data_IF_288990063108
#
_entry.id   IF_288990063108
#
_cell.length_a   1.000
_cell.length_b   1.000
_cell.length_c   1.000
_cell.angle_alpha   90.00
_cell.angle_beta   90.00
_cell.angle_gamma   90.00
#
_symmetry.space_group_name_H-M   'P 1'
#
loop_
_entity.id
_entity.type
_entity.pdbx_description
1 polymer ?
#
# COMPACT_ATOMS: atom_id res chain seq x y z
N UNK A 1 -12.91 -6.43 5.39
CA UNK A 1 -12.67 -5.71 4.23
C UNK A 1 -12.38 -6.53 2.94
N UNK A 2 -13.49 -6.02 2.38
CA UNK A 2 -13.74 -7.22 0.75
C UNK A 2 -12.70 -6.11 -0.21
N UNK A 3 -12.60 -7.06 -1.86
CA UNK A 3 -12.30 -6.25 -2.66
C UNK A 3 -13.56 -5.77 -3.39
N UNK A 4 -13.29 -4.45 -4.00
CA UNK A 4 -11.88 -4.32 -3.66
C UNK A 4 -11.89 -2.80 -2.62
N UNK A 5 -10.42 -2.49 -2.37
CA UNK A 5 -10.15 -1.99 -1.19
C UNK A 5 -9.42 -0.69 -1.36
N UNK A 6 -10.03 0.61 -0.99
CA UNK A 6 -9.08 2.27 -1.15
C UNK A 6 -8.21 1.89 -0.02
N UNK A 7 -7.11 2.46 -0.40
CA UNK A 7 -5.80 2.58 0.31
C UNK A 7 -5.58 4.61 -0.10
N UNK A 8 -5.64 4.87 1.03
CA UNK A 8 -5.60 6.10 0.77
C UNK A 8 -4.84 7.35 2.04
N UNK A 9 -3.88 8.39 2.00
CA UNK A 9 -3.75 9.11 2.84
C UNK A 9 -3.08 10.17 2.80
N UNK A 10 -2.14 10.75 3.27
CA UNK A 10 -1.21 11.83 3.10
C UNK A 10 0.61 11.32 3.06
N UNK A 11 1.23 12.21 2.19
CA UNK A 11 2.61 11.42 1.80
C UNK A 11 3.34 12.63 1.49
N UNK A 12 4.84 12.65 2.21
CA UNK A 12 5.71 14.08 1.68
C UNK A 12 6.86 12.78 1.50
N UNK A 13 7.13 12.44 0.05
CA UNK A 13 8.15 11.63 -0.65
C UNK A 13 8.45 12.35 -1.87
N UNK A 14 10.10 12.15 -1.87
CA UNK A 14 10.58 12.12 -3.09
C UNK A 14 10.04 11.98 -4.58
N UNK A 15 9.63 12.88 -5.33
CA UNK A 15 9.17 12.75 -6.51
C UNK A 15 7.84 12.28 -6.31
N UNK A 16 7.38 12.85 -5.26
CA UNK A 16 5.87 12.01 -4.90
C UNK A 16 5.35 10.55 -5.23
N UNK A 17 6.35 9.79 -5.33
CA UNK A 17 6.32 8.32 -5.69
C UNK A 17 6.58 7.29 -4.68
N UNK A 18 5.24 6.29 -4.89
CA UNK A 18 4.90 5.65 -4.04
C UNK A 18 4.75 4.13 -4.34
N UNK A 19 5.10 3.15 -3.75
CA UNK A 19 4.80 1.81 -3.72
C UNK A 19 3.41 1.16 -2.77
N UNK A 20 2.53 0.81 -3.40
CA UNK A 20 1.54 0.36 -2.19
C UNK A 20 1.45 -1.26 -2.45
N UNK A 21 0.76 -1.70 -1.78
CA UNK A 21 0.16 -3.55 -1.76
C UNK A 21 -0.31 -4.18 -0.26
N UNK A 22 -1.15 -5.05 -0.73
CA UNK A 22 -1.91 -5.66 0.02
C UNK A 22 -1.21 -6.62 0.03
N UNK A 23 -0.50 -7.60 1.61
CA UNK A 23 -0.17 -8.93 1.42
C UNK A 23 -1.10 -9.30 2.44
N UNK A 24 -1.13 -10.96 2.92
CA UNK A 24 -1.38 -11.43 3.76
C UNK A 24 0.05 -11.64 4.64
N UNK A 25 -0.59 -12.21 5.82
CA UNK A 25 0.42 -12.74 7.22
C UNK A 25 1.89 -13.42 6.59
N UNK A 26 1.71 -13.79 5.77
CA UNK A 26 2.88 -14.74 5.51
C UNK A 26 3.52 -13.86 4.11
N UNK A 27 3.19 -12.34 4.18
CA UNK A 27 3.89 -11.73 3.10
C UNK A 27 3.91 -12.07 1.53
N UNK A 28 2.55 -12.85 1.64
CA UNK A 28 2.30 -12.83 0.22
C UNK A 28 1.88 -11.99 -0.66
N UNK A 29 1.91 -11.04 -1.34
CA UNK A 29 1.56 -10.41 -2.23
C UNK A 29 0.10 -10.24 -3.10
N UNK A 30 -1.22 -9.90 -2.36
CA UNK A 30 -2.58 -10.08 -2.82
C UNK A 30 -2.58 -9.34 -4.08
N UNK A 31 -2.32 -7.63 -4.33
CA UNK A 31 -2.63 -6.60 -4.91
C UNK A 31 -1.29 -5.92 -4.73
N UNK A 32 -0.58 -5.42 -5.47
CA UNK A 32 0.08 -4.06 -5.64
C UNK A 32 0.70 -3.11 -6.61
N UNK A 33 1.31 -2.06 -6.35
CA UNK A 33 1.33 -0.93 -7.62
C UNK A 33 1.93 0.15 -7.09
N UNK A 34 2.14 0.83 -8.09
CA UNK A 34 2.72 2.54 -8.19
C UNK A 34 1.99 3.11 -7.92
N UNK A 35 1.93 4.46 -6.98
CA UNK A 35 1.35 5.37 -7.45
C UNK A 35 1.71 7.24 -6.58
N UNK A 36 1.47 7.66 -7.68
CA UNK A 36 1.97 9.28 -6.85
C UNK A 36 1.22 10.01 -5.76
N UNK A 37 1.72 10.74 -5.22
CA UNK A 37 0.73 11.57 -4.08
C UNK A 37 0.49 12.68 -5.21
N UNK A 38 -0.11 13.79 -4.78
CA UNK A 38 -0.45 15.22 -5.33
C UNK A 38 0.66 16.16 -5.60
N UNK A 39 1.53 15.88 -4.32
CA UNK A 39 2.90 16.76 -4.44
C UNK A 39 3.63 15.95 -3.69
N UNK A 40 5.02 16.55 -4.50
CA UNK A 40 6.50 15.38 -4.10
C UNK A 40 7.00 16.50 -2.54
N UNK A 41 8.38 15.80 -1.75
CA UNK A 41 8.62 16.28 -1.11
C UNK A 41 9.67 17.90 -1.55
N UNK A 42 9.82 18.88 -0.75
CA UNK A 42 9.30 18.93 1.00
C UNK A 42 7.69 19.27 1.17
N UNK A 43 7.12 19.36 0.12
CA UNK A 43 5.16 19.58 0.12
C UNK A 43 4.72 18.58 0.77
N UNK A 44 3.57 18.08 1.19
CA UNK A 44 2.80 16.89 1.28
C UNK A 44 1.89 16.65 0.45
N UNK A 45 1.06 15.80 -0.34
CA UNK A 45 -0.02 15.58 -1.08
C UNK A 45 -0.24 14.62 -0.33
N UNK A 46 -1.87 14.07 -1.26
CA UNK A 46 -2.61 13.32 -1.30
C UNK A 46 -2.13 12.00 -2.03
N UNK A 47 -2.60 10.94 -1.76
CA UNK A 47 -3.22 9.93 -2.87
C UNK A 47 -4.19 8.84 -2.58
N UNK A 48 -4.67 8.42 -3.68
CA UNK A 48 -5.50 7.57 -3.35
C UNK A 48 -5.63 6.19 -4.07
N UNK A 49 -5.93 4.82 -4.42
CA UNK A 49 -5.33 3.89 -5.05
C UNK A 49 -6.82 2.75 -4.78
N UNK A 50 -7.17 2.20 -5.66
CA UNK A 50 -8.12 0.98 -5.61
C UNK A 50 -7.15 -0.14 -5.99
N UNK A 51 -7.43 -1.32 -4.72
CA UNK A 51 -6.62 -2.44 -5.02
C UNK A 51 -8.12 -3.77 -5.22
N UNK A 52 -7.61 -3.82 -6.26
CA UNK A 52 -8.38 -5.34 -6.40
C UNK A 52 -7.87 -6.69 -6.51
N UNK A 53 -8.53 -7.40 -5.52
CA UNK A 53 -7.69 -8.53 -5.65
C UNK A 53 -8.76 -10.15 -5.29
N UNK A 54 -8.74 -11.10 -4.90
CA UNK A 54 -9.32 -12.00 -4.98
C UNK A 54 -9.84 -12.14 -3.50
N UNK A 55 -10.69 -12.44 -2.79
CA UNK A 55 -11.12 -12.24 -1.49
C UNK A 55 -10.53 -13.98 -1.06
N UNK A 56 -9.94 -14.34 -0.06
CA UNK A 56 -9.47 -15.38 0.24
C UNK A 56 -10.93 -16.26 0.90
N UNK A 57 -10.17 -17.72 1.02
CA UNK A 57 -11.23 -18.57 1.25
C UNK A 57 -11.77 -18.72 3.16
N UNK A 58 -11.53 -17.69 3.40
CA UNK A 58 -12.09 -17.19 5.15
C UNK A 58 -11.41 -16.28 5.95
N UNK A 59 -12.28 -15.64 6.11
CA UNK A 59 -11.28 -14.56 7.36
C UNK A 59 -9.76 -14.78 7.45
N UNK A 60 -9.09 -13.29 6.98
CA UNK A 60 -7.39 -13.66 7.40
C UNK A 60 -7.04 -12.65 7.60
N UNK A 61 -6.12 -12.57 8.63
CA UNK A 61 -5.26 -11.10 8.77
C UNK A 61 -4.41 -10.97 7.60
N UNK A 62 -4.54 -9.39 7.08
CA UNK A 62 -3.69 -8.82 6.32
C UNK A 62 -2.98 -7.82 6.46
N UNK A 63 -2.13 -6.97 5.66
CA UNK A 63 -2.05 -6.02 5.69
C UNK A 63 -1.68 -4.65 4.53
N UNK A 64 -2.79 -3.46 5.07
CA UNK A 64 -1.65 -2.71 3.87
C UNK A 64 -1.12 -1.97 3.94
N UNK A 65 -0.37 -1.60 3.08
CA UNK A 65 1.60 -1.10 3.31
C UNK A 65 1.31 -0.22 2.35
N UNK A 66 1.93 0.93 2.46
CA UNK A 66 2.62 1.78 1.30
C UNK A 66 4.04 2.22 2.37
N UNK A 67 4.51 2.34 0.71
CA UNK A 67 6.47 2.50 1.33
C UNK A 67 6.63 3.21 0.15
N UNK A 68 7.95 3.95 0.36
CA UNK A 68 9.18 3.86 -0.38
C UNK A 68 10.73 3.07 -0.48
N UNK A 69 10.86 3.46 -2.13
CA UNK A 69 12.63 2.81 -1.78
C UNK A 69 13.47 3.79 -2.32
N UNK A 70 14.68 3.55 -1.56
CA UNK A 70 15.90 4.40 -2.08
C UNK A 70 16.14 4.56 -2.97
N UNK A 71 16.35 5.25 -4.06
CA UNK A 71 17.17 5.38 -5.39
C UNK A 71 18.66 5.17 -5.14
N UNK A 72 19.31 5.25 -4.13
CA UNK A 72 20.33 4.90 -3.86
C UNK A 72 20.53 2.78 -3.82
N UNK A 73 20.02 2.41 -2.90
CA UNK A 73 20.41 0.75 -2.75
C UNK A 73 19.17 0.22 -2.96
N UNK A 74 17.67 0.68 -3.31
CA UNK A 74 16.28 0.14 -3.37
C UNK A 74 15.92 -0.87 -1.83
N UNK A 75 17.08 -0.11 -0.56
CA UNK A 75 15.83 -0.16 0.30
C UNK A 75 14.54 0.15 0.61
N UNK A 76 14.02 -0.35 1.62
CA UNK A 76 12.96 0.07 1.75
C UNK A 76 13.06 1.70 2.99
N UNK A 77 13.16 2.99 2.47
CA UNK A 77 13.53 3.82 3.63
C UNK A 77 12.43 4.35 4.61
N UNK A 78 10.94 4.54 4.12
CA UNK A 78 9.85 4.57 4.82
C UNK A 78 9.04 3.36 4.98
N UNK A 79 8.29 2.54 5.44
CA UNK A 79 7.14 2.26 5.30
C UNK A 79 6.12 2.46 6.33
N UNK A 80 4.63 2.44 6.16
CA UNK A 80 3.80 2.84 6.60
C UNK A 80 2.89 1.27 6.67
N UNK A 81 2.26 0.13 7.58
CA UNK A 81 1.58 -1.04 7.57
C UNK A 81 0.53 -0.67 8.84
N UNK A 82 -0.68 -0.89 7.97
CA UNK A 82 -2.34 -0.96 8.57
C UNK A 82 -2.72 -2.30 8.51
N UNK A 83 -3.01 -3.13 9.68
CA UNK A 83 -3.56 -4.48 10.03
C UNK A 83 -4.75 -4.53 9.19
N UNK A 84 -5.19 -5.15 8.13
CA UNK A 84 -6.61 -4.99 8.05
C UNK A 84 -7.36 -6.96 8.22
N UNK A 85 -8.17 -7.29 8.53
CA UNK A 85 -9.18 -8.45 7.95
C UNK A 85 -9.88 -8.10 6.92
N UNK A 86 -9.23 -9.23 5.86
CA UNK A 86 -9.57 -10.08 4.80
C UNK A 86 -10.57 -10.66 4.73
N UNK A 87 -11.78 -10.09 4.45
CA UNK A 87 -12.86 -11.38 4.81
C UNK A 87 -12.91 -12.12 3.52
N UNK A 88 -14.03 -13.35 3.84
CA UNK A 88 -13.80 -14.92 3.34
C UNK A 88 -14.70 -14.36 2.01
N UNK A 89 -14.55 -15.22 1.09
CA UNK A 89 -16.13 -15.09 0.00
C UNK A 89 -17.06 -16.02 0.64
#
# INVERSE_FOLDING_TARGET
>A
MKSPLTISGDASVFEANLIWQVTDTAGRVLAGGITTATAGAPSRGTFSVTATYTDPASDVIGFAEVFTRSPRDGNIDEIVRVPIILAGR
#
